data_IF_953523326085
#
_entry.id   IF_953523326085
#
_cell.length_a   1.000
_cell.length_b   1.000
_cell.length_c   1.000
_cell.angle_alpha   90.00
_cell.angle_beta   90.00
_cell.angle_gamma   90.00
#
_symmetry.space_group_name_H-M   'P 1'
#
loop_
_entity.id
_entity.type
_entity.pdbx_description
1 polymer ?
#
# COMPACT_ATOMS: atom_id res chain seq x y z
N UNK A 1 -9.09 -4.63 -3.86
CA UNK A 1 -8.10 -5.23 -3.11
C UNK A 1 -8.39 -6.44 -2.21
N UNK A 2 -9.85 -6.64 -1.82
CA UNK A 2 -10.49 -6.98 -1.07
C UNK A 2 -10.85 -8.91 -1.37
N UNK A 3 -11.59 -9.01 -2.45
CA UNK A 3 -11.00 -9.92 -3.41
C UNK A 3 -10.56 -10.83 -3.31
N UNK A 4 -9.07 -10.83 -3.64
CA UNK A 4 -7.89 -11.98 -3.70
C UNK A 4 -7.52 -11.59 -2.18
N UNK A 5 -8.09 -11.18 -1.36
CA UNK A 5 -7.95 -11.50 -0.02
C UNK A 5 -8.81 -12.67 0.60
N UNK A 6 -9.73 -12.26 0.46
CA UNK A 6 -11.02 -12.87 1.11
C UNK A 6 -11.07 -14.78 0.14
N UNK A 7 -10.56 -14.14 -0.94
CA UNK A 7 -10.97 -15.95 -2.23
C UNK A 7 -9.61 -16.77 -1.67
N UNK A 8 -8.87 -16.13 -2.28
CA UNK A 8 -7.38 -16.31 -2.20
C UNK A 8 -6.56 -16.73 -1.36
N UNK A 9 -6.81 -15.73 -0.10
CA UNK A 9 -6.45 -15.49 1.46
C UNK A 9 -5.00 -14.80 1.12
N UNK A 10 -4.89 -14.31 -0.03
CA UNK A 10 -3.42 -13.45 -0.15
C UNK A 10 -3.87 -11.90 0.01
N UNK A 11 -3.05 -11.50 1.03
CA UNK A 11 -3.35 -10.37 0.71
C UNK A 11 -2.95 -8.76 -0.12
N UNK A 12 -3.40 -8.39 -0.75
CA UNK A 12 -3.08 -6.91 -1.45
C UNK A 12 -2.22 -6.12 -1.37
N UNK A 13 -2.68 -5.51 -0.52
CA UNK A 13 -2.07 -4.28 0.30
C UNK A 13 -1.82 -4.28 1.95
N UNK A 14 -0.89 -3.64 2.58
CA UNK A 14 -0.81 -3.37 4.14
C UNK A 14 -2.11 -3.86 4.81
N UNK A 15 -2.96 -3.05 4.65
CA UNK A 15 -4.75 -2.83 5.09
C UNK A 15 -5.12 -4.37 5.15
N UNK A 16 -5.03 -5.03 4.00
CA UNK A 16 -5.84 -6.32 4.40
C UNK A 16 -5.68 -7.36 4.70
N UNK A 17 -3.63 -7.09 4.70
CA UNK A 17 -2.94 -7.88 5.74
C UNK A 17 -3.69 -7.99 7.27
N UNK A 18 -3.84 -7.12 7.69
CA UNK A 18 -4.45 -6.88 9.13
C UNK A 18 -5.47 -7.33 9.21
N UNK A 19 -6.68 -6.99 8.33
CA UNK A 19 -7.73 -7.51 8.19
C UNK A 19 -7.69 -8.61 8.12
N UNK A 20 -7.26 -9.46 7.30
CA UNK A 20 -6.54 -10.89 7.20
C UNK A 20 -6.59 -11.92 8.28
N UNK A 21 -4.67 -10.72 9.00
CA UNK A 21 -4.81 -11.57 10.63
C UNK A 21 -6.19 -10.99 11.73
N UNK A 22 -7.05 -10.45 11.49
CA UNK A 22 -8.35 -10.66 12.19
C UNK A 22 -8.72 -11.40 11.97
N UNK A 23 -9.52 -11.44 10.85
CA UNK A 23 -10.48 -12.64 10.48
C UNK A 23 -9.60 -13.89 11.23
N UNK A 24 -8.53 -14.25 11.11
CA UNK A 24 -8.09 -15.64 11.20
C UNK A 24 -8.30 -16.19 12.99
N UNK A 25 -8.46 -14.57 13.53
CA UNK A 25 -8.69 -14.59 15.16
C UNK A 25 -10.09 -14.99 15.32
N UNK A 26 -11.08 -14.33 14.37
CA UNK A 26 -12.38 -14.82 14.46
C UNK A 26 -12.51 -16.51 14.51
N UNK A 27 -11.90 -17.15 13.53
CA UNK A 27 -11.85 -18.57 12.80
C UNK A 27 -12.25 -18.03 11.65
N UNK A 28 -12.19 -17.72 11.24
CA UNK A 28 -12.48 -17.12 9.83
C UNK A 28 -11.57 -17.45 8.85
N UNK A 29 -11.57 -18.36 8.27
CA UNK A 29 -10.50 -18.83 7.42
C UNK A 29 -10.87 -19.09 5.91
N UNK A 30 -10.12 -17.63 5.22
CA UNK A 30 -9.99 -16.99 4.10
C UNK A 30 -9.41 -18.27 2.97
N UNK A 31 -10.41 -18.14 1.90
CA UNK A 31 -9.93 -19.37 1.23
C UNK A 31 -11.18 -19.34 0.19
N UNK A 32 -11.30 -20.24 -0.99
CA UNK A 32 -12.18 -20.63 -2.08
C UNK A 32 -13.61 -21.26 -0.99
N UNK A 33 -13.57 -21.91 0.01
CA UNK A 33 -13.94 -22.69 0.74
C UNK A 33 -14.64 -21.43 1.98
N UNK A 34 -14.37 -20.78 1.99
CA UNK A 34 -15.08 -19.73 2.92
C UNK A 34 -16.66 -19.29 2.57
N UNK A 35 -16.57 -19.54 1.51
CA UNK A 35 -18.57 -19.15 0.82
C UNK A 35 -18.95 -20.29 1.06
N UNK A 36 -18.49 -21.75 1.20
CA UNK A 36 -19.21 -23.05 1.67
C UNK A 36 -19.56 -23.15 3.14
N UNK A 37 -18.28 -22.94 3.79
CA UNK A 37 -18.16 -22.98 5.28
C UNK A 37 -18.64 -22.24 6.26
N UNK A 38 -18.80 -20.85 5.35
CA UNK A 38 -18.69 -19.62 6.55
C UNK A 38 -20.02 -18.76 5.72
N UNK A 39 -20.73 -18.99 5.07
CA UNK A 39 -21.58 -18.48 3.70
C UNK A 39 -22.77 -17.32 4.35
N UNK A 40 -22.85 -17.53 5.88
CA UNK A 40 -23.65 -16.21 6.46
C UNK A 40 -22.77 -14.77 6.95
N UNK A 41 -21.34 -15.47 7.20
CA UNK A 41 -20.61 -14.03 7.62
C UNK A 41 -20.10 -13.56 6.22
N UNK A 42 -19.63 -14.22 5.73
CA UNK A 42 -19.04 -13.91 4.30
C UNK A 42 -20.32 -13.17 3.46
N UNK A 43 -21.03 -13.34 3.26
CA UNK A 43 -22.64 -12.52 3.26
C UNK A 43 -22.53 -10.81 4.10
N UNK A 44 -22.26 -11.45 5.58
CA UNK A 44 -22.80 -10.01 6.25
C UNK A 44 -21.33 -9.34 5.81
N UNK A 45 -20.08 -9.41 5.71
CA UNK A 45 -19.19 -8.57 5.31
C UNK A 45 -19.32 -7.96 4.14
N UNK A 46 -19.36 -8.67 3.19
CA UNK A 46 -19.93 -7.95 1.70
C UNK A 46 -21.47 -6.90 1.89
N UNK A 47 -22.31 -7.24 2.87
CA UNK A 47 -23.19 -6.53 2.63
C UNK A 47 -23.00 -5.31 3.98
N UNK A 48 -22.35 -5.52 4.76
CA UNK A 48 -21.56 -4.44 5.45
C UNK A 48 -20.88 -2.94 4.67
N UNK A 49 -19.93 -3.86 3.93
CA UNK A 49 -18.87 -3.18 3.29
C UNK A 49 -19.37 -2.32 1.89
N UNK A 50 -20.60 -2.91 1.66
CA UNK A 50 -21.71 -2.30 1.09
C UNK A 50 -22.27 -1.16 1.10
N UNK A 51 -22.62 -1.49 2.50
CA UNK A 51 -23.32 -0.05 3.23
C UNK A 51 -22.17 0.66 3.37
N UNK A 52 -20.96 0.72 4.05
CA UNK A 52 -19.64 1.73 4.15
C UNK A 52 -19.75 2.19 2.98
N UNK A 53 -19.63 1.75 1.60
CA UNK A 53 -19.48 2.40 0.51
C UNK A 53 -20.57 3.68 0.10
N UNK A 54 -21.76 3.25 0.76
CA UNK A 54 -22.87 3.95 0.79
C UNK A 54 -22.46 5.46 2.07
N UNK A 55 -22.78 4.88 3.34
CA UNK A 55 -21.79 5.93 4.43
C UNK A 55 -20.19 6.56 4.34
N UNK A 56 -19.93 6.04 3.22
CA UNK A 56 -18.77 7.29 2.65
C UNK A 56 -19.17 8.36 1.90
N UNK A 57 -20.11 8.28 1.15
CA UNK A 57 -20.58 9.29 0.17
C UNK A 57 -20.76 10.34 1.18
N UNK A 58 -21.68 10.53 1.96
CA UNK A 58 -22.05 12.05 2.80
C UNK A 58 -20.76 11.87 3.72
N UNK A 59 -20.06 10.98 4.71
CA UNK A 59 -19.18 11.43 5.58
C UNK A 59 -17.50 12.10 4.83
N UNK A 60 -17.99 11.65 3.30
CA UNK A 60 -16.67 12.27 2.46
C UNK A 60 -16.99 13.56 2.02
N UNK A 61 -18.26 13.77 1.90
CA UNK A 61 -18.81 15.16 1.51
C UNK A 61 -18.63 15.93 2.84
N UNK A 62 -18.95 15.62 3.93
CA UNK A 62 -18.82 16.58 5.32
C UNK A 62 -17.39 16.79 5.49
N UNK A 63 -16.79 15.87 5.39
CA UNK A 63 -14.98 15.57 5.29
C UNK A 63 -14.36 16.50 4.38
N UNK A 64 -14.63 16.51 3.25
CA UNK A 64 -14.17 17.34 1.93
C UNK A 64 -14.55 19.06 2.47
N UNK A 65 -16.06 19.31 2.85
CA UNK A 65 -16.00 20.54 3.59
C UNK A 65 -15.48 21.42 4.47
N UNK A 66 -14.59 19.92 5.47
CA UNK A 66 -14.09 20.41 6.84
C UNK A 66 -12.40 20.54 6.49
N UNK A 67 -12.01 19.91 5.39
CA UNK A 67 -10.58 19.70 4.62
C UNK A 67 -10.78 21.12 3.75
N UNK A 68 -11.40 21.47 3.49
CA UNK A 68 -11.12 22.61 2.68
C UNK A 68 -10.83 24.02 3.37
N UNK A 69 -11.40 24.28 4.61
CA UNK A 69 -11.03 25.02 5.57
C UNK A 69 -10.02 25.33 5.82
N UNK A 70 -9.72 24.06 6.39
CA UNK A 70 -8.19 23.67 6.75
C UNK A 70 -6.85 23.90 6.01
N UNK A 71 -7.07 23.64 4.38
CA UNK A 71 -7.05 23.66 3.62
C UNK A 71 -6.37 25.38 2.91
N UNK A 72 -7.07 26.07 3.08
CA UNK A 72 -7.68 27.45 2.92
C UNK A 72 -6.53 28.61 4.00
N UNK A 73 -5.95 27.88 5.11
CA UNK A 73 -5.12 28.36 5.77
C UNK A 73 -3.53 28.61 5.30
N UNK A 74 -3.04 29.77 6.34
CA UNK A 74 -1.75 30.02 5.55
C UNK A 74 -0.76 29.07 5.56
N UNK A 75 0.18 28.79 4.63
CA UNK A 75 0.65 27.35 4.19
C UNK A 75 1.58 27.28 5.54
N UNK A 76 2.59 28.68 6.20
CA UNK A 76 2.88 28.51 7.46
C UNK A 76 2.13 27.64 8.62
N UNK A 77 1.02 27.73 8.53
CA UNK A 77 0.20 27.13 9.79
C UNK A 77 0.33 25.60 9.70
N UNK A 78 -0.07 25.23 8.42
CA UNK A 78 -0.30 23.83 8.04
C UNK A 78 1.01 23.42 8.14
N UNK A 79 2.15 24.04 7.60
CA UNK A 79 3.12 23.08 7.53
C UNK A 79 3.91 22.74 9.05
N UNK A 80 3.37 23.81 10.03
CA UNK A 80 3.78 23.55 11.45
C UNK A 80 3.12 22.63 12.17
N UNK A 81 1.90 22.49 12.05
CA UNK A 81 0.95 21.58 12.46
C UNK A 81 1.84 20.16 11.86
N UNK A 82 1.94 19.87 10.68
CA UNK A 82 2.16 18.44 10.12
C UNK A 82 3.69 18.37 10.84
N UNK A 83 4.73 19.21 11.17
CA UNK A 83 5.90 18.68 12.01
C UNK A 83 5.65 18.60 13.20
N UNK A 84 4.69 19.11 13.77
CA UNK A 84 4.37 18.52 15.13
C UNK A 84 3.61 17.29 15.58
N UNK A 85 2.63 16.68 14.10
CA UNK A 85 2.18 15.67 14.42
C UNK A 85 3.00 14.86 13.82
N UNK A 86 4.01 14.79 13.29
CA UNK A 86 5.06 13.75 12.69
C UNK A 86 6.03 13.97 13.93
N UNK A 87 6.18 14.27 14.79
CA UNK A 87 7.74 14.95 16.11
C UNK A 87 6.28 13.45 17.05
N UNK A 88 5.20 14.32 17.11
CA UNK A 88 4.22 13.23 18.05
C UNK A 88 4.04 12.04 17.47
N UNK A 89 4.14 11.78 16.19
CA UNK A 89 3.40 10.52 15.71
C UNK A 89 4.82 9.66 15.50
N UNK A 90 6.12 10.15 15.84
CA UNK A 90 7.35 9.22 15.22
C UNK A 90 7.77 9.00 17.29
N UNK A 91 7.61 9.54 17.71
CA UNK A 91 7.71 9.01 19.29
C UNK A 91 6.19 8.28 19.97
N UNK A 92 4.96 8.35 19.24
CA UNK A 92 4.17 7.30 19.61
C UNK A 92 4.15 6.04 19.52
N UNK A 93 4.51 5.57 18.66
CA UNK A 93 5.16 4.04 18.26
C UNK A 93 5.63 3.28 19.07
N UNK A 94 7.11 4.15 19.33
CA UNK A 94 7.92 3.11 20.46
C UNK A 94 8.09 4.12 21.75
N UNK A 95 7.46 4.99 22.02
CA UNK A 95 7.89 6.05 23.08
C UNK A 95 9.45 6.46 22.94
N UNK A 96 9.86 6.33 21.73
CA UNK A 96 11.48 6.86 22.16
C UNK A 96 11.81 8.41 21.18
N UNK A 97 12.90 8.83 22.14
CA UNK A 97 13.61 9.87 21.28
C UNK A 97 14.13 9.84 20.18
N UNK A 98 14.82 8.60 19.78
CA UNK A 98 15.37 8.14 18.81
C UNK A 98 15.27 8.22 17.48
N UNK A 99 13.45 7.59 17.63
CA UNK A 99 12.59 8.10 16.13
C UNK A 99 12.46 9.24 15.83
N UNK A 100 12.13 10.04 17.06
CA UNK A 100 12.50 11.74 16.20
C UNK A 100 13.58 12.34 15.74
N UNK A 101 14.98 11.76 16.48
CA UNK A 101 15.90 12.27 15.90
C UNK A 101 15.79 11.21 14.11
N UNK A 102 15.72 10.38 14.12
CA UNK A 102 15.34 9.88 12.99
C UNK A 102 14.50 10.82 11.50
N UNK A 103 13.27 11.03 12.56
CA UNK A 103 12.52 11.32 11.78
C UNK A 103 12.86 12.49 11.43
N UNK A 104 13.56 13.73 11.94
CA UNK A 104 14.03 14.66 11.83
C UNK A 104 15.11 14.90 10.99
N UNK A 105 16.40 13.80 10.94
CA UNK A 105 17.09 13.69 10.21
C UNK A 105 16.38 12.71 8.56
N UNK A 106 15.39 12.18 8.44
CA UNK A 106 14.81 11.86 7.06
C UNK A 106 14.50 12.98 6.74
N UNK A 107 13.30 14.00 7.25
CA UNK A 107 12.63 14.65 7.32
C UNK A 107 13.93 15.85 6.28
N UNK A 108 15.06 16.23 6.46
CA UNK A 108 15.82 17.03 6.31
C UNK A 108 16.41 16.41 4.55
N UNK A 109 16.90 15.06 5.05
CA UNK A 109 17.23 14.49 3.62
C UNK A 109 15.98 14.10 2.30
N UNK A 110 14.64 14.53 2.94
CA UNK A 110 13.74 15.11 2.46
C UNK A 110 13.80 16.23 1.26
N UNK A 111 13.81 16.96 2.69
CA UNK A 111 14.11 18.29 1.84
C UNK A 111 15.13 18.58 0.70
N UNK A 112 16.18 18.01 0.98
CA UNK A 112 17.69 18.06 -0.16
C UNK A 112 17.29 17.38 -1.13
N UNK A 113 16.38 16.18 -1.42
CA UNK A 113 16.00 15.90 -2.53
C UNK A 113 14.99 15.97 -3.23
N UNK A 114 14.26 16.88 -3.04
CA UNK A 114 12.86 17.77 -3.27
C UNK A 114 13.41 18.81 -3.80
N UNK A 115 14.77 19.47 -3.23
CA UNK A 115 15.58 20.43 -4.08
C UNK A 115 16.45 20.11 -5.40
N UNK A 116 16.68 18.93 -5.39
CA UNK A 116 17.26 17.94 -6.28
C UNK A 116 16.08 17.59 -7.47
N UNK A 117 14.54 18.14 -7.17
CA UNK A 117 13.14 17.94 -8.02
C UNK A 117 13.50 16.24 -7.99
N UNK A 118 13.67 15.23 -7.08
CA UNK A 118 13.89 13.73 -6.76
C UNK A 118 12.84 13.35 -6.31
N UNK A 119 11.18 12.66 -6.87
CA UNK A 119 9.84 12.43 -7.07
C UNK A 119 10.14 12.00 -5.22
N UNK A 120 9.61 12.74 -4.02
CA UNK A 120 9.72 12.10 -3.02
C UNK A 120 8.66 11.06 -2.70
N UNK A 121 7.53 11.09 -3.40
CA UNK A 121 6.44 9.96 -3.18
C UNK A 121 6.93 8.41 -3.60
N UNK A 122 7.69 8.27 -4.78
CA UNK A 122 7.83 6.75 -5.61
C UNK A 122 8.86 6.67 -4.74
N UNK A 123 9.73 7.14 -3.49
CA UNK A 123 11.12 6.60 -2.78
C UNK A 123 10.42 6.12 -1.52
N UNK A 124 9.72 7.19 -0.73
CA UNK A 124 8.99 6.66 0.00
C UNK A 124 8.49 5.21 -0.39
N UNK A 125 7.42 5.28 -1.20
CA UNK A 125 6.35 4.09 -1.97
C UNK A 125 7.64 2.72 -1.45
N UNK A 126 8.26 2.92 -2.34
CA UNK A 126 9.60 1.78 -2.33
C UNK A 126 10.45 1.73 -1.34
N UNK A 127 10.52 2.45 -0.70
CA UNK A 127 10.99 1.87 1.00
C UNK A 127 9.93 1.06 1.81
N UNK A 128 8.42 1.09 1.42
CA UNK A 128 7.56 0.91 2.20
C UNK A 128 7.60 -0.53 1.79
N UNK A 129 6.90 -0.51 0.40
CA UNK A 129 6.67 -1.78 -0.38
C UNK A 129 8.30 -2.90 -0.40
N UNK A 130 9.24 -2.18 -0.58
CA UNK A 130 10.42 -2.99 0.05
C UNK A 130 10.74 -4.58 0.74
N UNK A 131 10.39 -4.30 1.85
CA UNK A 131 10.36 -5.21 2.76
C UNK A 131 9.20 -6.21 2.61
N UNK A 132 8.24 -5.68 2.26
CA UNK A 132 7.14 -6.02 1.73
C UNK A 132 6.72 -7.55 0.16
N UNK A 133 8.05 -7.05 -0.73
CA UNK A 133 8.45 -7.12 -1.33
C UNK A 133 9.33 -8.56 -1.41
N UNK A 134 9.88 -8.56 -0.36
CA UNK A 134 11.56 -9.20 -0.19
C UNK A 134 11.23 -10.21 -0.04
N UNK A 135 9.99 -9.94 2.05
CA UNK A 135 9.62 -11.05 2.47
C UNK A 135 8.73 -12.02 1.81
N UNK A 136 8.03 -11.28 0.50
CA UNK A 136 7.47 -12.25 -0.54
C UNK A 136 7.99 -13.16 -1.23
N UNK A 137 9.02 -12.58 -2.00
CA UNK A 137 10.24 -13.27 -2.76
C UNK A 137 10.85 -14.45 -1.54
N UNK A 138 11.14 -14.12 -0.57
CA UNK A 138 11.73 -15.44 0.15
C UNK A 138 10.45 -16.21 0.49
N UNK A 139 9.76 -15.93 0.82
CA UNK A 139 8.45 -16.73 0.88
C UNK A 139 8.10 -17.68 -0.28
N UNK A 140 8.07 -17.11 -1.80
CA UNK A 140 8.28 -17.89 -2.46
C UNK A 140 9.56 -19.11 -2.78
N UNK A 141 10.62 -18.79 -2.95
CA UNK A 141 12.39 -18.76 -2.58
C UNK A 141 12.19 -20.39 -1.69
N UNK A 142 11.55 -20.22 -0.25
CA UNK A 142 12.04 -21.15 0.56
C UNK A 142 10.41 -22.67 0.07
N UNK A 143 9.36 -22.39 -0.58
CA UNK A 143 8.42 -22.99 -1.12
C UNK A 143 9.29 -23.99 -2.31
N UNK A 144 9.81 -23.50 -3.28
CA UNK A 144 10.72 -23.87 -4.43
C UNK A 144 11.97 -24.37 -3.79
N UNK A 145 12.29 -24.43 -2.39
CA UNK A 145 13.51 -25.01 -2.37
C UNK A 145 15.19 -23.94 -2.65
N UNK A 146 14.75 -22.69 -3.08
CA UNK A 146 15.70 -21.96 -3.39
C UNK A 146 15.93 -22.08 -4.87
N UNK A 147 14.71 -23.11 -5.58
CA UNK A 147 15.28 -22.78 -7.04
C UNK A 147 14.28 -21.84 -7.71
N UNK A 148 14.95 -20.36 -8.52
CA UNK A 148 14.61 -19.79 -9.39
C UNK A 148 13.29 -20.47 -10.55
N UNK A 149 14.03 -21.81 -11.44
CA UNK A 149 12.85 -21.70 -12.64
C UNK A 149 11.75 -21.48 -12.23
N UNK A 150 11.18 -21.97 -11.09
CA UNK A 150 9.48 -21.84 -11.14
C UNK A 150 8.75 -20.12 -11.02
N UNK A 151 9.90 -19.76 -11.32
CA UNK A 151 9.48 -18.11 -11.90
C UNK A 151 9.12 -18.22 -13.17
N UNK A 152 10.19 -19.18 -13.67
CA UNK A 152 10.18 -18.95 -15.65
C UNK A 152 9.23 -19.52 -16.41
N UNK A 153 8.98 -20.75 -15.51
CA UNK A 153 7.84 -22.45 -15.82
C UNK A 153 6.51 -22.19 -15.43
N UNK A 154 6.13 -21.04 -14.45
CA UNK A 154 4.74 -20.94 -13.81
C UNK A 154 4.04 -19.94 -15.07
N UNK A 155 2.97 -20.29 -15.67
CA UNK A 155 2.74 -19.26 -16.58
C UNK A 155 1.90 -17.92 -16.16
N UNK A 156 1.58 -18.08 -15.09
CA UNK A 156 1.37 -17.02 -14.59
C UNK A 156 2.14 -16.19 -13.85
N UNK A 157 3.71 -16.31 -13.39
CA UNK A 157 4.81 -15.46 -13.15
C UNK A 157 5.18 -15.31 -14.59
N UNK A 158 4.90 -15.69 -15.95
CA UNK A 158 5.91 -14.85 -17.02
C UNK A 158 5.07 -13.79 -17.26
N UNK A 159 3.17 -14.16 -17.05
CA UNK A 159 2.29 -13.10 -18.09
C UNK A 159 2.94 -11.72 -17.50
N UNK A 160 2.71 -12.16 -15.55
CA UNK A 160 2.95 -10.75 -15.13
C UNK A 160 4.64 -9.94 -15.11
N UNK A 161 5.53 -11.63 -15.40
CA UNK A 161 6.68 -10.32 -15.81
C UNK A 161 6.67 -9.53 -17.27
N UNK A 162 6.22 -10.49 -18.30
CA UNK A 162 5.80 -9.61 -19.48
C UNK A 162 5.13 -8.66 -19.65
N UNK A 163 3.76 -8.60 -18.85
CA UNK A 163 3.17 -6.80 -18.73
C UNK A 163 4.17 -6.28 -18.33
N UNK A 164 4.79 -6.71 -16.78
CA UNK A 164 5.48 -5.50 -16.43
C UNK A 164 6.40 -4.98 -17.27
N UNK A 165 7.16 -5.79 -17.85
CA UNK A 165 8.18 -5.49 -18.83
C UNK A 165 7.55 -4.52 -20.08
N UNK A 166 6.85 -4.73 -19.95
CA UNK A 166 5.64 -4.02 -21.39
C UNK A 166 5.45 -2.57 -21.21
N UNK A 167 5.00 -2.87 -20.16
CA UNK A 167 4.39 -1.58 -19.16
C UNK A 167 5.73 -0.48 -19.10
N UNK A 168 6.38 -0.94 -18.73
CA UNK A 168 8.30 -0.56 -18.27
C UNK A 168 8.57 0.02 -19.59
N UNK A 169 8.91 -0.42 -20.71
CA UNK A 169 9.00 -0.26 -22.22
C UNK A 169 8.27 0.76 -22.64
N UNK A 170 7.06 0.49 -22.64
CA UNK A 170 6.00 1.59 -23.51
C UNK A 170 6.71 3.18 -23.45
N UNK A 171 7.08 3.75 -22.00
CA UNK A 171 7.09 4.85 -22.60
C UNK A 171 8.54 4.85 -22.79
N UNK A 172 9.32 4.15 -22.77
CA UNK A 172 10.93 4.58 -23.41
C UNK A 172 10.93 4.52 -24.94
N UNK A 173 9.99 3.30 -25.07
CA UNK A 173 9.76 2.98 -26.40
C UNK A 173 9.10 4.46 -27.47
N UNK A 174 7.99 4.85 -27.27
CA UNK A 174 7.12 6.05 -27.26
C UNK A 174 7.91 7.16 -27.29
N UNK A 175 8.99 7.38 -26.00
CA UNK A 175 10.15 8.54 -26.41
C UNK A 175 10.88 8.13 -27.41
N UNK A 176 11.26 6.94 -27.79
CA UNK A 176 12.07 6.79 -28.93
C UNK A 176 11.72 6.92 -30.04
N UNK A 177 10.62 6.24 -30.15
CA UNK A 177 9.66 6.67 -31.81
C UNK A 177 9.14 8.00 -32.01
N UNK A 178 8.99 8.92 -31.23
CA UNK A 178 8.55 10.30 -30.98
C UNK A 178 9.66 11.53 -31.57
N UNK A 179 11.19 10.87 -30.87
CA UNK A 179 12.05 11.67 -31.58
C UNK A 179 12.68 11.46 -33.30
N UNK A 180 11.68 10.78 -33.84
CA UNK A 180 11.98 10.53 -35.65
C UNK A 180 10.96 11.06 -36.27
N UNK A 181 10.25 11.96 -35.37
CA UNK A 181 9.30 12.92 -36.33
C UNK A 181 9.92 14.46 -36.21
#
# INVERSE_FOLDING_TARGET
AWIPALVFGIPGDAVTAIVLGALMVYDIKPGPMIFEQSGPQVQSIFAIAFITQILLLPAGWIGIKTFDKLLQLPRHWVLTAVVVFSVVGAYSLQNSMFDVYVMALFGLIGFGLELLAIPLAPLILGLILGPMVEKNLRTGLIKTEGDWMPFLTRPFCITMLTVLLVIFMLPTLSRLFRQKD
#
